data_IF_908432971317
#
_entry.id   IF_908432971317
#
_cell.length_a   1.000
_cell.length_b   1.000
_cell.length_c   1.000
_cell.angle_alpha   90.00
_cell.angle_beta   90.00
_cell.angle_gamma   90.00
#
_symmetry.space_group_name_H-M   'P 1'
#
loop_
_entity.id
_entity.type
_entity.pdbx_description
1 polymer ?
#
# COMPACT_ATOMS: atom_id res chain seq x y z
N UNK A 1 -6.78 -6.53 -8.90
CA UNK A 1 -8.02 -7.85 -8.23
C UNK A 1 -7.78 -7.91 -6.76
N UNK A 2 -6.74 -8.67 -6.41
CA UNK A 2 -6.57 -8.96 -5.02
C UNK A 2 -5.49 -7.67 -4.63
N UNK A 3 -4.76 -6.52 -4.83
CA UNK A 3 -4.66 -5.40 -4.52
C UNK A 3 -5.53 -4.66 -4.01
N UNK A 4 -6.75 -4.63 -4.51
CA UNK A 4 -8.05 -3.90 -4.97
C UNK A 4 -8.95 -4.59 -3.08
N UNK A 5 -8.85 -6.06 -2.55
CA UNK A 5 -9.12 -6.58 -1.70
C UNK A 5 -8.36 -6.01 -0.25
N UNK A 6 -6.64 -5.58 -0.42
CA UNK A 6 -6.41 -5.30 0.81
C UNK A 6 -7.04 -3.99 1.22
N UNK A 7 -6.74 -3.15 -0.05
CA UNK A 7 -7.09 -1.98 0.08
C UNK A 7 -8.36 -2.07 1.49
N UNK A 8 -9.54 -2.83 0.47
CA UNK A 8 -10.75 -2.73 0.87
C UNK A 8 -10.97 -3.52 2.65
N UNK A 9 -9.69 -4.17 2.54
CA UNK A 9 -9.39 -4.91 4.36
C UNK A 9 -9.09 -3.62 5.04
N UNK A 10 -8.05 -2.87 4.73
CA UNK A 10 -7.50 -1.73 5.23
C UNK A 10 -9.01 -0.47 5.39
N UNK A 11 -9.67 -0.27 4.84
CA UNK A 11 -10.65 0.53 5.04
C UNK A 11 -11.36 -0.13 6.42
N UNK A 12 -11.63 -1.07 5.87
CA UNK A 12 -13.07 -2.04 7.01
C UNK A 12 -12.20 -1.83 8.27
N UNK A 13 -11.00 -2.01 8.45
CA UNK A 13 -10.01 -2.35 9.28
C UNK A 13 -9.79 -0.53 10.58
N UNK A 14 -9.90 0.35 9.56
CA UNK A 14 -9.90 1.57 9.75
C UNK A 14 -11.21 2.09 10.55
N UNK A 15 -12.40 1.70 10.36
CA UNK A 15 -13.52 1.51 10.64
C UNK A 15 -14.31 0.11 11.88
N UNK A 16 -13.05 -0.41 12.79
CA UNK A 16 -12.63 -0.93 13.55
C UNK A 16 -13.89 -2.33 13.15
N UNK A 17 -13.90 -3.20 12.35
CA UNK A 17 -14.89 -4.14 11.60
C UNK A 17 -14.08 -5.02 12.32
N UNK A 18 -14.81 -6.27 12.73
CA UNK A 18 -13.90 -7.27 12.98
C UNK A 18 -13.32 -8.21 11.56
N UNK A 19 -12.39 -8.72 11.55
CA UNK A 19 -11.35 -9.93 10.55
C UNK A 19 -12.48 -10.53 9.81
N UNK A 20 -12.94 -11.53 10.03
CA UNK A 20 -14.09 -12.30 9.38
C UNK A 20 -15.18 -11.84 8.77
N UNK A 21 -15.79 -10.59 9.52
CA UNK A 21 -17.07 -9.49 8.60
C UNK A 21 -16.27 -8.90 7.97
N UNK A 22 -15.15 -8.28 7.51
CA UNK A 22 -14.71 -7.39 7.08
C UNK A 22 -13.51 -8.33 5.73
N UNK A 23 -13.51 -9.80 5.98
CA UNK A 23 -13.26 -10.67 4.59
C UNK A 23 -14.51 -10.95 3.96
N UNK A 24 -15.04 -11.32 4.25
CA UNK A 24 -16.70 -11.63 3.93
C UNK A 24 -17.12 -10.27 2.74
N UNK A 25 -17.13 -9.30 3.55
CA UNK A 25 -17.45 -7.93 3.15
C UNK A 25 -16.43 -7.78 1.60
N UNK A 26 -15.47 -7.60 2.05
CA UNK A 26 -14.44 -7.23 0.74
C UNK A 26 -14.16 -8.42 -0.20
N UNK A 27 -14.21 -9.27 -0.41
CA UNK A 27 -14.43 -10.56 -1.07
C UNK A 27 -15.55 -10.39 -1.77
N UNK A 28 -16.53 -10.39 -1.39
CA UNK A 28 -18.23 -10.13 -2.33
C UNK A 28 -17.62 -9.18 -3.22
N UNK A 29 -17.39 -7.73 -2.27
CA UNK A 29 -17.52 -6.47 -2.99
C UNK A 29 -16.62 -6.39 -4.29
N UNK A 30 -15.73 -6.86 -3.81
CA UNK A 30 -14.33 -7.35 -4.78
C UNK A 30 -14.40 -8.84 -5.87
N UNK A 31 -15.96 -9.54 -6.02
CA UNK A 31 -16.31 -10.47 -6.58
C UNK A 31 -15.29 -11.51 -6.87
N UNK A 32 -14.89 -11.61 -5.76
CA UNK A 32 -13.23 -13.21 -5.74
C UNK A 32 -14.54 -14.29 -5.65
N UNK A 33 -13.95 -15.08 -7.07
CA UNK A 33 -14.29 -16.83 -7.02
C UNK A 33 -13.91 -17.24 -5.52
N UNK A 34 -15.49 -17.94 -4.75
CA UNK A 34 -15.67 -18.96 -4.20
C UNK A 34 -14.75 -19.27 -3.97
N UNK A 35 -14.09 -20.31 -4.61
CA UNK A 35 -13.28 -21.21 -4.19
C UNK A 35 -11.92 -20.56 -3.70
N UNK A 36 -11.29 -19.03 -4.56
CA UNK A 36 -9.86 -18.84 -4.57
C UNK A 36 -10.92 -17.89 -2.57
N UNK A 37 -11.77 -17.10 -2.40
CA UNK A 37 -11.70 -16.27 -1.45
C UNK A 37 -11.78 -17.95 -0.21
N UNK A 38 -12.58 -18.55 -0.14
CA UNK A 38 -11.85 -20.23 1.04
C UNK A 38 -10.68 -20.39 1.20
N UNK A 39 -9.88 -20.50 -0.28
CA UNK A 39 -8.22 -20.91 -0.15
C UNK A 39 -7.53 -19.70 0.60
N UNK A 40 -8.15 -18.35 0.31
CA UNK A 40 -7.41 -17.29 0.99
C UNK A 40 -7.78 -17.81 2.64
N UNK A 41 -8.98 -17.86 2.99
CA UNK A 41 -9.50 -17.92 4.54
C UNK A 41 -8.74 -18.97 4.85
N UNK A 42 -8.46 -19.96 4.22
CA UNK A 42 -7.65 -21.71 5.06
C UNK A 42 -6.73 -20.75 4.91
N UNK A 43 -5.98 -20.54 3.95
CA UNK A 43 -4.16 -19.95 4.20
C UNK A 43 -4.24 -19.40 5.67
N UNK A 44 -4.87 -18.15 5.35
CA UNK A 44 -4.45 -17.21 6.57
C UNK A 44 -4.52 -17.70 7.77
N UNK A 45 -5.16 -18.81 8.25
CA UNK A 45 -5.55 -19.66 9.42
C UNK A 45 -5.17 -21.05 9.68
N UNK A 46 -3.88 -21.08 8.37
CA UNK A 46 -3.08 -22.54 8.53
C UNK A 46 -1.42 -22.43 8.54
N UNK A 47 -1.04 -22.99 9.20
CA UNK A 47 0.67 -23.40 9.48
C UNK A 47 1.29 -23.02 7.73
N UNK A 48 0.72 -23.20 6.77
CA UNK A 48 1.22 -22.09 5.70
C UNK A 48 1.12 -20.50 5.56
N UNK A 49 -0.36 -20.00 6.39
CA UNK A 49 -0.28 -18.40 6.63
C UNK A 49 1.24 -18.09 7.52
N UNK A 50 1.08 -19.00 8.62
CA UNK A 50 2.06 -18.46 9.60
C UNK A 50 3.50 -18.72 9.27
N UNK A 51 4.14 -19.43 8.29
CA UNK A 51 5.34 -19.52 7.73
C UNK A 51 5.45 -18.62 6.30
N UNK A 52 4.56 -17.80 5.88
CA UNK A 52 4.19 -16.76 5.22
C UNK A 52 4.89 -15.71 6.09
N UNK A 53 3.99 -15.13 7.35
CA UNK A 53 3.98 -14.02 8.65
C UNK A 53 5.74 -14.54 8.86
N UNK A 54 6.35 -15.55 8.96
CA UNK A 54 7.84 -15.87 8.89
C UNK A 54 8.54 -15.00 8.61
N UNK A 55 8.11 -15.60 7.15
CA UNK A 55 8.86 -15.07 5.85
C UNK A 55 8.92 -13.36 5.83
N UNK A 56 7.70 -12.76 5.93
CA UNK A 56 7.56 -11.42 5.83
C UNK A 56 8.26 -10.37 6.98
N UNK A 57 8.43 -11.47 8.65
CA UNK A 57 9.27 -10.92 9.30
C UNK A 57 10.75 -11.19 9.05
N UNK A 58 11.31 -11.85 8.66
CA UNK A 58 12.67 -11.86 7.77
C UNK A 58 12.52 -11.04 7.00
N UNK A 59 12.22 -10.78 5.56
CA UNK A 59 12.32 -9.70 4.75
C UNK A 59 12.30 -8.23 5.60
N UNK A 60 11.32 -8.10 6.51
CA UNK A 60 11.37 -6.67 6.97
C UNK A 60 12.37 -6.64 8.28
N UNK A 61 12.97 -7.88 9.02
CA UNK A 61 14.62 -7.69 9.79
C UNK A 61 15.81 -7.22 8.50
N UNK A 62 15.74 -7.36 7.47
CA UNK A 62 16.78 -7.91 6.55
C UNK A 62 16.74 -6.47 5.54
N UNK A 63 15.79 -5.70 5.59
CA UNK A 63 16.02 -4.47 4.67
C UNK A 63 16.92 -3.54 4.99
N UNK A 64 18.06 -3.58 3.84
CA UNK A 64 18.93 -2.48 3.41
C UNK A 64 19.11 -1.42 2.46
N UNK A 65 20.21 -0.07 2.88
CA UNK A 65 20.79 -0.37 3.42
C UNK A 65 20.54 0.22 5.73
N UNK A 66 19.64 1.03 5.24
CA UNK A 66 19.22 1.33 6.85
C UNK A 66 17.53 0.01 7.03
N UNK A 67 17.94 -0.36 8.48
CA UNK A 67 17.15 -1.04 9.00
C UNK A 67 15.45 -0.15 9.49
N UNK A 68 14.55 -1.24 9.48
CA UNK A 68 13.08 -0.71 9.58
C UNK A 68 12.63 0.09 10.96
N UNK A 69 12.62 1.54 11.33
CA UNK A 69 11.84 1.87 12.26
C UNK A 69 10.88 2.42 12.55
N UNK A 70 10.14 2.13 11.85
CA UNK A 70 8.10 2.20 12.02
C UNK A 70 7.65 2.02 10.23
N UNK A 71 6.47 2.31 11.08
CA UNK A 71 5.85 1.93 9.88
C UNK A 71 4.55 3.50 9.82
N UNK A 72 4.60 3.47 8.30
CA UNK A 72 4.55 2.12 7.15
C UNK A 72 6.26 3.17 6.59
N UNK A 73 6.60 1.43 5.95
CA UNK A 73 8.56 1.76 5.81
C UNK A 73 8.25 1.41 4.00
N UNK A 74 8.46 2.48 3.18
CA UNK A 74 8.63 2.29 2.06
C UNK A 74 10.19 1.65 0.98
N UNK A 75 10.85 1.03 0.57
CA UNK A 75 11.18 0.94 -0.47
C UNK A 75 11.58 1.09 -1.58
N UNK A 76 12.62 1.92 -2.32
CA UNK A 76 12.13 2.32 -3.27
C UNK A 76 13.25 1.96 -4.45
N UNK A 77 13.32 0.77 -5.46
CA UNK A 77 14.19 -0.27 -6.36
C UNK A 77 14.95 -1.12 -4.96
N UNK A 78 13.94 -1.37 -4.08
CA UNK A 78 14.57 -2.43 -3.18
C UNK A 78 15.38 -1.35 -2.31
N UNK A 79 15.54 -0.27 -2.19
CA UNK A 79 16.79 0.15 -1.33
C UNK A 79 15.76 1.11 -0.08
N UNK A 80 16.10 0.23 1.14
CA UNK A 80 15.43 1.02 2.51
C UNK A 80 16.74 2.04 3.30
N UNK A 81 15.86 3.21 2.58
CA UNK A 81 16.80 4.28 2.75
C UNK A 81 15.91 5.69 3.80
N UNK A 82 15.94 5.82 4.79
CA UNK A 82 15.75 6.59 6.00
C UNK A 82 15.37 7.90 5.71
N UNK A 83 16.51 8.69 4.63
CA UNK A 83 15.80 9.80 4.40
C UNK A 83 14.53 9.90 3.70
N UNK A 84 14.58 9.09 2.64
CA UNK A 84 13.54 8.99 1.83
C UNK A 84 11.97 8.79 2.14
N UNK A 85 12.22 8.27 3.24
CA UNK A 85 10.67 8.59 4.19
C UNK A 85 9.93 9.39 4.68
N UNK A 86 10.90 10.79 4.45
CA UNK A 86 10.02 12.14 4.56
C UNK A 86 9.24 12.27 3.41
N UNK A 87 9.46 11.23 2.40
CA UNK A 87 8.48 11.84 1.03
C UNK A 87 7.27 10.92 0.83
N UNK A 88 6.67 10.36 2.18
CA UNK A 88 5.83 9.34 2.07
C UNK A 88 4.33 9.91 1.72
N UNK A 89 4.24 11.42 2.44
CA UNK A 89 2.73 12.42 2.04
C UNK A 89 2.98 13.15 0.60
N UNK A 90 4.02 12.54 -0.36
CA UNK A 90 4.59 13.19 -1.13
C UNK A 90 4.74 12.38 -2.09
N UNK A 91 4.58 11.28 -2.28
CA UNK A 91 5.06 9.78 -2.84
C UNK A 91 5.24 9.79 -4.40
N UNK A 92 3.84 9.97 -5.01
CA UNK A 92 3.54 10.11 -6.42
C UNK A 92 4.72 11.55 -6.97
N UNK A 93 4.36 12.71 -6.59
CA UNK A 93 5.05 13.67 -6.68
C UNK A 93 6.61 13.42 -6.76
N UNK A 94 6.92 12.42 -5.99
CA UNK A 94 8.91 12.01 -5.51
C UNK A 94 9.47 11.17 -6.93
N UNK A 95 7.85 10.31 -6.81
CA UNK A 95 8.14 9.48 -7.98
C UNK A 95 8.56 9.90 -9.34
N UNK A 96 7.30 11.02 -9.87
CA UNK A 96 7.49 11.47 -11.11
C UNK A 96 8.88 11.94 -11.35
N UNK A 97 8.96 13.15 -10.10
CA UNK A 97 10.63 14.06 -10.31
C UNK A 97 11.92 12.81 -10.18
N UNK A 98 11.56 11.51 -9.47
CA UNK A 98 13.15 10.83 -9.37
C UNK A 98 13.22 9.94 -10.71
N UNK A 99 11.98 9.74 -11.70
CA UNK A 99 11.71 8.52 -12.62
C UNK A 99 12.69 9.68 -13.87
N UNK A 100 13.71 8.51 -14.40
CA UNK A 100 15.06 8.96 -15.36
C UNK A 100 14.56 8.82 -17.00
N UNK A 101 13.30 8.51 -16.79
CA UNK A 101 12.72 7.89 -18.56
C UNK A 101 11.41 8.64 -18.82
N UNK A 102 11.18 8.96 -19.87
CA UNK A 102 9.36 9.12 -19.95
C UNK A 102 8.41 8.99 -19.18
N UNK A 103 7.63 10.14 -18.41
CA UNK A 103 6.84 9.73 -17.35
C UNK A 103 5.42 10.19 -17.86
N UNK A 104 4.67 8.99 -17.26
CA UNK A 104 3.61 9.21 -17.34
C UNK A 104 2.64 10.28 -17.22
N UNK A 105 1.63 10.61 -18.04
CA UNK A 105 0.84 11.87 -18.16
C UNK A 105 0.18 12.51 -16.85
N UNK A 106 -0.40 11.21 -16.25
CA UNK A 106 -0.64 11.58 -14.91
C UNK A 106 0.57 11.95 -13.63
N UNK A 107 1.70 12.48 -14.31
CA UNK A 107 2.24 13.31 -13.68
C UNK A 107 2.10 14.65 -13.66
N UNK A 108 2.32 15.10 -14.90
CA UNK A 108 2.08 16.48 -15.44
C UNK A 108 0.06 16.80 -14.73
N UNK A 109 -0.43 16.16 -15.10
CA UNK A 109 -2.03 16.25 -14.61
C UNK A 109 -2.01 16.52 -12.97
N UNK A 110 -1.54 15.95 -12.23
CA UNK A 110 -1.11 15.63 -10.66
C UNK A 110 -0.31 17.56 -10.59
N UNK A 111 0.70 17.68 -10.92
CA UNK A 111 1.03 18.93 -10.83
C UNK A 111 0.34 20.42 -10.98
N UNK A 112 -0.33 19.97 -11.92
CA UNK A 112 -1.66 21.79 -12.50
C UNK A 112 -3.11 21.27 -11.60
N UNK A 113 -3.03 20.11 -10.82
CA UNK A 113 -4.37 19.94 -9.92
C UNK A 113 -4.14 20.55 -8.68
N UNK A 114 -2.53 20.11 -8.30
CA UNK A 114 -1.74 20.90 -7.47
C UNK A 114 -1.62 22.23 -6.99
N UNK A 115 -1.25 22.81 -8.23
CA UNK A 115 -1.36 24.46 -8.79
C UNK A 115 -2.35 25.13 -8.42
N UNK A 116 -4.05 24.58 -9.32
CA UNK A 116 -5.05 24.87 -9.31
C UNK A 116 -5.86 24.90 -7.73
N UNK A 117 -5.43 23.58 -6.74
CA UNK A 117 -5.93 23.75 -5.41
C UNK A 117 -5.63 24.46 -4.97
N UNK A 118 -3.62 25.07 -5.01
CA UNK A 118 -3.14 26.11 -4.18
C UNK A 118 -4.02 27.47 -4.41
N UNK A 119 -4.02 27.58 -5.64
CA UNK A 119 -4.40 28.88 -6.34
C UNK A 119 -5.89 29.15 -5.79
N UNK A 120 -6.98 28.16 -5.51
CA UNK A 120 -7.85 28.43 -4.69
C UNK A 120 -8.16 28.47 -2.87
N UNK A 121 -6.74 27.97 -2.36
CA UNK A 121 -6.67 28.21 -1.16
C UNK A 121 -6.34 29.87 -0.47
N UNK A 122 -5.18 30.47 -2.00
CA UNK A 122 -4.94 31.46 -1.60
C UNK A 122 -6.12 32.79 -1.90
N UNK A 123 -7.24 31.94 -2.44
CA UNK A 123 -8.38 32.84 -3.06
C UNK A 123 -9.67 33.49 -2.20
N UNK A 124 -9.57 32.48 -1.24
CA UNK A 124 -10.61 32.69 0.20
C UNK A 124 -9.52 33.33 1.26
#
# INVERSE_FOLDING_TARGET
MLEDLIVCLEEAAKLKMDPDAAFLLCSKKKKLDQTLSIAIYKCANSVEGDLIQLEMAEITENVKPHPHYFVPWILINDLSTAQLQIYQNGLFNFLCDWHRGSVPKGCAEFTNLFKQRKNLQFKK
#
